data_IF_083869759840
#
_entry.id   IF_083869759840
#
_cell.length_a   1.000
_cell.length_b   1.000
_cell.length_c   1.000
_cell.angle_alpha   90.00
_cell.angle_beta   90.00
_cell.angle_gamma   90.00
#
_symmetry.space_group_name_H-M   'P 1'
#
loop_
_entity.id
_entity.type
_entity.pdbx_description
1 polymer ?
#
# COMPACT_ATOMS: atom_id res chain seq x y z
N UNK A 1 -0.78 -25.40 12.35
CA UNK A 1 -1.98 -26.06 13.39
C UNK A 1 -3.05 -26.02 12.67
N UNK A 2 -3.53 -26.99 12.16
CA UNK A 2 -5.40 -26.34 11.43
C UNK A 2 -6.41 -26.59 12.84
N UNK A 3 -7.31 -25.64 12.36
CA UNK A 3 -8.33 -25.61 13.96
C UNK A 3 -8.89 -27.07 14.09
N UNK A 4 -9.00 -27.04 15.76
CA UNK A 4 -10.28 -27.68 15.72
C UNK A 4 -11.07 -27.94 15.29
N UNK A 5 -11.89 -28.95 14.77
CA UNK A 5 -13.83 -29.07 14.05
C UNK A 5 -14.23 -28.43 14.46
N UNK A 6 -14.36 -28.48 16.25
CA UNK A 6 -15.56 -27.63 16.56
C UNK A 6 -15.43 -25.96 16.73
N UNK A 7 -14.31 -25.50 16.29
CA UNK A 7 -13.64 -23.80 15.98
C UNK A 7 -14.32 -23.47 14.72
N UNK A 8 -14.39 -23.89 13.68
CA UNK A 8 -14.77 -24.20 12.55
C UNK A 8 -16.35 -23.92 12.57
N UNK A 9 -16.91 -24.74 13.23
CA UNK A 9 -18.52 -24.81 13.34
C UNK A 9 -19.24 -23.41 13.81
N UNK A 10 -17.80 -23.04 14.67
CA UNK A 10 -18.33 -21.26 14.63
C UNK A 10 -18.83 -20.44 13.52
N UNK A 11 -17.97 -20.68 12.25
CA UNK A 11 -17.77 -19.86 11.30
C UNK A 11 -18.95 -20.34 10.48
N UNK A 12 -19.61 -21.91 10.62
CA UNK A 12 -21.16 -21.76 9.54
C UNK A 12 -21.98 -21.08 9.94
N UNK A 13 -22.16 -20.45 11.40
CA UNK A 13 -23.49 -19.00 11.58
C UNK A 13 -22.78 -18.17 11.03
N UNK A 14 -23.57 -17.92 10.21
CA UNK A 14 -23.23 -16.35 9.29
C UNK A 14 -23.07 -15.23 10.02
N UNK A 15 -24.25 -14.90 10.71
CA UNK A 15 -24.02 -13.64 11.34
C UNK A 15 -22.83 -13.60 12.28
N UNK A 16 -22.44 -14.57 12.94
CA UNK A 16 -21.13 -15.05 14.04
C UNK A 16 -19.88 -14.58 13.01
N UNK A 17 -19.76 -15.26 11.88
CA UNK A 17 -18.81 -14.81 10.98
C UNK A 17 -18.51 -13.80 10.64
N UNK A 18 -19.45 -13.07 9.78
CA UNK A 18 -19.38 -11.87 9.51
C UNK A 18 -18.87 -10.55 10.68
N UNK A 19 -19.40 -11.13 11.88
CA UNK A 19 -18.85 -10.41 13.38
C UNK A 19 -17.41 -10.49 13.38
N UNK A 20 -16.88 -11.56 12.98
CA UNK A 20 -15.87 -11.84 13.63
C UNK A 20 -14.20 -11.30 12.71
N UNK A 21 -15.13 -11.35 11.00
CA UNK A 21 -14.35 -10.82 10.24
C UNK A 21 -13.64 -8.90 10.35
N UNK A 22 -14.97 -8.70 11.05
CA UNK A 22 -14.77 -7.10 10.86
C UNK A 22 -13.82 -6.83 12.19
N UNK A 23 -13.48 -7.76 13.00
CA UNK A 23 -12.49 -7.52 14.04
C UNK A 23 -11.08 -7.88 14.11
N UNK A 24 -11.14 -9.11 12.98
CA UNK A 24 -9.70 -9.40 12.41
C UNK A 24 -8.86 -8.50 11.75
N UNK A 25 -7.36 -8.41 12.12
CA UNK A 25 -6.33 -7.95 11.25
C UNK A 25 -6.25 -8.95 10.07
N UNK A 26 -5.44 -8.09 9.09
CA UNK A 26 -5.17 -8.69 7.36
C UNK A 26 -4.62 -9.70 7.54
N UNK A 27 -3.76 -9.83 8.52
CA UNK A 27 -2.82 -11.25 9.01
C UNK A 27 -3.97 -12.67 9.38
N UNK A 28 -4.64 -12.22 10.43
CA UNK A 28 -5.58 -13.01 10.75
C UNK A 28 -6.64 -13.97 10.04
N UNK A 29 -7.26 -12.66 8.81
CA UNK A 29 -8.31 -12.70 7.96
C UNK A 29 -7.42 -13.69 6.67
N UNK A 30 -6.09 -13.66 6.12
CA UNK A 30 -5.32 -14.39 5.31
C UNK A 30 -5.26 -15.46 5.92
N UNK A 31 -4.62 -16.29 6.81
CA UNK A 31 -4.93 -17.30 7.95
C UNK A 31 -5.91 -17.85 8.10
N UNK A 32 -7.30 -17.27 7.79
CA UNK A 32 -8.78 -17.82 7.95
C UNK A 32 -9.31 -18.26 7.01
N UNK A 33 -8.68 -17.52 5.58
CA UNK A 33 -8.79 -17.62 4.55
C UNK A 33 -8.67 -19.25 3.43
N UNK A 34 -7.30 -19.43 4.33
CA UNK A 34 -6.82 -20.66 4.28
C UNK A 34 -7.54 -21.77 4.71
N UNK A 35 -8.23 -21.93 5.78
CA UNK A 35 -8.91 -23.34 6.06
C UNK A 35 -10.31 -22.56 5.68
N UNK A 36 -10.71 -22.26 5.00
CA UNK A 36 -12.27 -21.49 4.64
C UNK A 36 -12.45 -22.39 3.15
N UNK A 37 -10.80 -21.69 2.58
CA UNK A 37 -10.88 -23.01 0.92
C UNK A 37 -10.94 -24.24 1.12
N UNK A 38 -10.26 -24.66 1.94
CA UNK A 38 -9.98 -26.58 2.59
C UNK A 38 -11.86 -27.05 3.20
N UNK A 39 -13.07 -26.08 3.70
CA UNK A 39 -13.38 -26.58 4.50
C UNK A 39 -15.15 -25.76 2.90
N UNK A 40 -15.88 -26.88 3.19
CA UNK A 40 -16.57 -27.08 1.83
C UNK A 40 -17.85 -26.32 2.66
N UNK A 41 -18.13 -26.04 3.35
CA UNK A 41 -19.32 -25.69 4.25
C UNK A 41 -18.80 -23.75 4.64
N UNK A 42 -17.49 -23.52 4.41
CA UNK A 42 -17.24 -22.37 4.26
C UNK A 42 -17.08 -21.60 2.93
N UNK A 43 -16.58 -22.20 2.01
CA UNK A 43 -16.59 -21.90 0.96
C UNK A 43 -17.45 -20.26 -0.11
N UNK A 44 -18.73 -20.79 1.05
CA UNK A 44 -19.69 -19.70 0.54
C UNK A 44 -19.19 -18.27 0.23
N UNK A 45 -18.53 -18.20 1.57
CA UNK A 45 -18.12 -16.86 2.16
C UNK A 45 -16.95 -16.82 1.08
N UNK A 46 -15.87 -17.21 0.27
CA UNK A 46 -15.27 -16.72 -1.10
C UNK A 46 -15.67 -16.21 -1.89
N UNK A 47 -17.52 -16.22 -2.02
CA UNK A 47 -18.43 -16.27 -3.05
C UNK A 47 -19.01 -14.23 -2.82
N UNK A 48 -18.96 -14.42 -1.51
CA UNK A 48 -19.86 -13.21 -0.96
C UNK A 48 -18.91 -11.91 -1.40
N UNK A 49 -19.33 -11.46 -2.10
CA UNK A 49 -19.22 -9.68 -2.58
C UNK A 49 -19.62 -8.75 -1.91
N UNK A 50 -20.28 -8.78 -1.11
CA UNK A 50 -21.27 -7.57 -0.31
C UNK A 50 -19.70 -8.12 1.03
N UNK A 51 -19.84 -8.98 1.82
CA UNK A 51 -18.36 -9.23 2.74
C UNK A 51 -17.14 -8.51 2.69
N UNK A 52 -16.79 -8.57 1.11
CA UNK A 52 -15.59 -8.38 0.80
C UNK A 52 -15.34 -6.92 0.36
N UNK A 53 -16.93 -6.38 0.07
CA UNK A 53 -16.64 -5.41 -0.34
C UNK A 53 -16.90 -4.33 0.96
N UNK A 54 -17.70 -4.80 2.25
CA UNK A 54 -17.21 -4.13 3.23
C UNK A 54 -15.70 -4.16 3.93
N UNK A 55 -15.20 -5.48 4.17
CA UNK A 55 -14.09 -5.46 4.62
C UNK A 55 -12.68 -4.55 3.52
N UNK A 56 -13.49 -4.27 2.43
CA UNK A 56 -12.22 -3.71 1.72
C UNK A 56 -12.51 -2.27 2.51
N UNK A 57 -13.26 -1.77 2.48
CA UNK A 57 -13.91 -0.34 3.02
C UNK A 57 -13.49 -0.72 4.46
N UNK A 58 -13.29 -1.13 5.03
CA UNK A 58 -13.19 -1.11 6.43
C UNK A 58 -11.44 -1.25 6.95
N UNK A 59 -10.52 -1.70 5.80
CA UNK A 59 -9.20 -2.16 6.05
C UNK A 59 -8.01 -1.30 4.99
N UNK A 60 -8.85 -0.76 4.26
CA UNK A 60 -8.34 -0.01 3.09
C UNK A 60 -9.02 1.45 2.63
N UNK A 61 -9.93 2.00 3.21
CA UNK A 61 -10.84 3.06 3.12
C UNK A 61 -11.15 3.17 1.58
N UNK A 62 -11.69 2.12 0.74
CA UNK A 62 -12.48 1.99 -0.03
C UNK A 62 -11.82 0.57 -1.24
N UNK A 63 -12.81 0.73 -2.24
CA UNK A 63 -12.58 -0.25 -3.37
C UNK A 63 -10.64 -0.12 -4.00
N UNK A 64 -10.21 -1.10 -4.15
CA UNK A 64 -9.28 -1.02 -5.25
C UNK A 64 -9.10 -0.50 -6.30
N UNK A 65 -8.55 1.09 -6.36
CA UNK A 65 -8.19 1.26 -7.51
C UNK A 65 -7.94 0.65 -8.80
N UNK A 66 -8.91 1.22 -10.11
CA UNK A 66 -9.12 0.42 -11.86
C UNK A 66 -7.79 0.60 -11.91
N UNK A 67 -7.25 1.54 -12.01
CA UNK A 67 -5.75 1.89 -12.62
C UNK A 67 -4.71 1.27 -12.50
N UNK A 68 -4.54 0.57 -11.07
CA UNK A 68 -3.60 -0.55 -10.34
C UNK A 68 -3.58 -1.84 -10.84
N UNK A 69 -5.31 -2.31 -11.13
CA UNK A 69 -5.27 -3.38 -12.74
C UNK A 69 -4.39 -3.56 -13.78
N UNK A 70 -3.68 -2.20 -14.53
CA UNK A 70 -2.95 -2.62 -15.20
C UNK A 70 -1.79 -2.48 -15.05
N UNK A 71 -1.03 -2.46 -13.43
CA UNK A 71 -0.17 -2.42 -12.82
C UNK A 71 0.50 -3.71 -12.53
N UNK A 72 1.72 -3.98 -13.26
CA UNK A 72 2.54 -5.80 -12.34
C UNK A 72 3.23 -5.19 -11.14
N UNK A 73 2.19 -5.18 -9.75
CA UNK A 73 2.17 -5.42 -8.88
C UNK A 73 2.50 -6.91 -8.26
N UNK A 74 3.47 -6.66 -7.23
CA UNK A 74 3.52 -8.33 -6.53
C UNK A 74 2.39 -8.75 -5.90
N UNK A 75 1.91 -9.98 -6.28
CA UNK A 75 1.13 -11.12 -5.97
C UNK A 75 2.10 -12.03 -4.88
N UNK A 76 1.73 -11.81 -4.14
CA UNK A 76 1.99 -13.08 -2.93
C UNK A 76 1.28 -14.94 -3.77
N UNK A 77 2.32 -15.71 -3.30
CA UNK A 77 1.82 -16.97 -3.49
C UNK A 77 1.16 -17.37 -2.29
N UNK A 78 0.26 -18.32 -2.09
CA UNK A 78 -1.15 -18.34 -1.18
C UNK A 78 -1.22 -20.10 -0.96
N UNK A 79 -0.32 -20.67 -2.22
CA UNK A 79 -0.98 -22.12 -2.43
C UNK A 79 -1.88 -22.86 -2.79
N UNK A 80 -3.24 -21.85 -3.04
CA UNK A 80 -4.48 -22.20 -3.59
C UNK A 80 -4.75 -21.29 -4.49
N UNK A 81 -6.39 -21.73 -5.59
CA UNK A 81 -6.05 -21.32 -7.00
C UNK A 81 -7.17 -20.20 -6.30
N UNK A 82 -6.57 -18.96 -5.50
CA UNK A 82 -7.71 -17.96 -5.43
C UNK A 82 -7.63 -17.07 -6.66
N UNK A 83 -7.20 -17.11 -7.48
CA UNK A 83 -7.50 -16.30 -9.13
C UNK A 83 -8.80 -16.60 -9.58
N UNK A 84 -8.98 -17.82 -9.17
CA UNK A 84 -10.25 -18.34 -10.19
C UNK A 84 -11.76 -18.02 -9.76
N UNK A 85 -12.07 -17.85 -11.23
CA UNK A 85 -13.65 -16.98 -10.31
C UNK A 85 -14.74 -17.82 -9.77
N UNK A 86 -14.27 -19.41 -10.24
CA UNK A 86 -15.86 -20.21 -9.41
C UNK A 86 -15.24 -20.51 -8.23
N UNK A 87 -13.86 -20.51 -7.75
CA UNK A 87 -13.80 -20.76 -6.57
C UNK A 87 -13.80 -19.11 -5.69
N UNK A 88 -13.59 -17.93 -6.00
CA UNK A 88 -13.74 -16.65 -5.39
C UNK A 88 -14.36 -15.41 -6.19
N UNK A 89 -15.38 -14.77 -5.83
CA UNK A 89 -15.74 -13.51 -6.08
C UNK A 89 -14.24 -12.57 -6.48
N UNK A 90 -14.84 -11.55 -7.56
CA UNK A 90 -14.19 -10.56 -7.96
C UNK A 90 -13.46 -9.28 -6.20
N UNK A 91 -14.40 -9.11 -5.73
CA UNK A 91 -14.12 -8.59 -4.33
C UNK A 91 -13.05 -8.99 -3.61
N UNK A 92 -13.24 -10.10 -3.44
CA UNK A 92 -12.15 -11.09 -2.53
C UNK A 92 -10.86 -10.98 -3.27
N UNK A 93 -10.45 -11.35 -4.80
CA UNK A 93 -9.22 -11.26 -5.20
C UNK A 93 -9.00 -9.89 -5.48
N UNK A 94 -9.71 -8.60 -5.53
CA UNK A 94 -9.26 -7.14 -5.48
C UNK A 94 -8.75 -7.35 -3.57
N UNK A 95 -9.38 -7.39 -2.47
CA UNK A 95 -9.28 -7.50 -1.16
C UNK A 95 -7.35 -7.97 -1.24
N UNK A 96 -7.54 -9.27 -1.83
CA UNK A 96 -5.97 -9.93 -1.35
C UNK A 96 -5.41 -9.10 -2.39
N UNK A 97 -5.21 -8.81 -3.12
CA UNK A 97 -4.26 -7.75 -3.96
C UNK A 97 -3.96 -6.79 -2.89
N UNK A 98 -4.77 -5.89 -2.90
CA UNK A 98 -4.88 -4.69 -2.19
C UNK A 98 -4.27 -5.11 -0.20
N UNK A 99 -3.98 -6.14 -0.04
CA UNK A 99 -3.24 -7.28 0.99
C UNK A 99 -1.82 -7.40 0.60
N UNK A 100 -1.52 -7.80 -0.65
CA UNK A 100 -0.50 -7.59 -1.40
C UNK A 100 0.28 -6.70 -1.03
N UNK A 101 -0.21 -5.65 -2.34
CA UNK A 101 0.07 -4.06 -2.35
C UNK A 101 0.56 -3.48 -1.14
N UNK A 102 -0.36 -3.46 0.39
CA UNK A 102 -0.06 -2.76 1.76
C UNK A 102 1.35 -3.62 2.08
N UNK A 103 1.12 -4.99 1.66
CA UNK A 103 2.26 -5.20 2.41
C UNK A 103 4.07 -4.98 1.91
N UNK A 104 3.66 -4.89 0.46
CA UNK A 104 4.61 -4.60 -0.10
C UNK A 104 5.05 -2.70 0.01
N UNK A 105 4.39 -1.95 -0.12
CA UNK A 105 4.24 -0.63 0.46
C UNK A 105 5.28 -0.61 2.05
N UNK A 106 4.26 -1.53 2.98
CA UNK A 106 5.48 -1.30 4.27
C UNK A 106 7.03 -2.14 4.60
N UNK A 107 7.03 -2.46 3.89
CA UNK A 107 8.17 -2.92 3.26
C UNK A 107 8.96 -2.22 2.24
N UNK A 108 8.81 -1.66 2.02
CA UNK A 108 9.26 -0.45 0.46
C UNK A 108 9.23 1.04 1.21
N UNK A 109 8.30 1.30 1.48
CA UNK A 109 8.25 3.11 2.33
C UNK A 109 8.42 2.75 3.45
N UNK A 110 9.44 3.56 4.14
CA UNK A 110 9.62 4.62 5.27
C UNK A 110 8.69 5.65 5.84
N UNK A 111 8.28 6.13 7.03
CA UNK A 111 8.14 6.97 7.10
C UNK A 111 9.29 7.75 8.51
N UNK A 112 9.77 8.66 8.09
CA UNK A 112 10.63 9.19 9.27
C UNK A 112 10.34 10.69 9.92
N UNK A 113 10.28 10.81 11.00
CA UNK A 113 10.32 12.55 11.45
C UNK A 113 11.24 12.38 11.57
N UNK A 114 11.81 13.90 10.72
CA UNK A 114 13.16 14.97 10.51
C UNK A 114 12.96 15.59 9.87
N UNK A 115 14.36 16.48 9.53
CA UNK A 115 14.43 18.08 9.26
C UNK A 115 15.50 17.28 7.63
N UNK A 116 14.48 17.57 6.40
CA UNK A 116 15.21 16.69 5.11
C UNK A 116 16.64 17.34 4.52
N UNK A 117 16.92 18.44 5.30
CA UNK A 117 17.95 19.19 5.44
C UNK A 117 19.26 18.22 5.56
N UNK A 118 18.85 17.54 7.11
CA UNK A 118 20.01 16.58 7.74
C UNK A 118 19.79 14.80 7.54
N UNK A 119 18.82 14.37 7.34
CA UNK A 119 18.33 13.18 6.73
C UNK A 119 19.46 12.93 5.99
N UNK A 120 20.30 11.92 5.92
CA UNK A 120 21.30 11.63 4.93
C UNK A 120 21.49 10.15 4.64
N UNK A 121 20.79 9.29 5.58
CA UNK A 121 20.52 7.87 5.49
C UNK A 121 19.33 7.21 5.43
N UNK A 122 18.43 6.12 5.27
CA UNK A 122 17.91 5.49 5.84
C UNK A 122 18.58 3.66 6.21
N UNK A 123 17.85 3.66 7.64
CA UNK A 123 18.83 2.27 7.77
C UNK A 123 20.51 2.04 7.74
N UNK A 124 20.80 3.37 7.55
CA UNK A 124 22.08 3.59 7.03
C UNK A 124 22.60 3.26 5.78
N UNK A 125 21.57 3.04 4.79
CA UNK A 125 22.02 2.96 3.18
C UNK A 125 21.79 4.77 2.87
N UNK A 126 22.82 5.39 2.11
CA UNK A 126 22.73 6.71 1.96
C UNK A 126 21.71 6.80 0.70
N UNK A 127 21.43 8.04 0.90
CA UNK A 127 20.14 9.20 -0.47
C UNK A 127 20.75 9.21 -1.55
N UNK A 128 19.88 8.70 -2.57
CA UNK A 128 20.80 8.35 -3.99
C UNK A 128 19.68 9.92 -4.72
N UNK A 129 18.59 10.35 -3.92
CA UNK A 129 18.09 11.50 -4.11
C UNK A 129 17.23 12.18 -3.17
N UNK A 130 16.46 13.63 -3.52
CA UNK A 130 15.40 14.17 -2.79
C UNK A 130 14.92 14.67 -3.76
N UNK A 131 13.30 14.45 -3.35
CA UNK A 131 12.33 14.85 -4.22
C UNK A 131 11.56 16.15 -2.99
N UNK A 132 11.31 17.44 -3.43
CA UNK A 132 10.89 18.14 -2.68
C UNK A 132 9.99 18.96 -3.13
N UNK A 133 8.75 19.70 -2.60
CA UNK A 133 7.81 20.82 -3.26
C UNK A 133 8.42 22.19 -2.97
N UNK A 134 8.53 22.54 -4.84
CA UNK A 134 9.25 23.91 -5.00
C UNK A 134 8.72 24.75 -5.78
N UNK A 135 8.42 26.26 -5.89
CA UNK A 135 7.47 27.10 -6.82
C UNK A 135 8.16 26.61 -7.96
N UNK A 136 7.22 26.74 -9.24
CA UNK A 136 7.33 26.83 -10.16
C UNK A 136 8.15 27.75 -11.20
N UNK A 137 8.83 29.12 -10.66
CA UNK A 137 10.52 29.16 -10.90
C UNK A 137 11.50 28.19 -10.31
N UNK A 138 11.21 27.04 -9.52
CA UNK A 138 12.48 26.32 -9.02
C UNK A 138 13.71 27.25 -8.35
N UNK A 139 13.12 28.46 -7.76
CA UNK A 139 14.04 29.16 -7.08
C UNK A 139 13.69 28.73 -5.03
N UNK A 140 14.75 29.43 -4.44
CA UNK A 140 14.60 29.35 -3.31
C UNK A 140 14.29 30.28 -2.69
N UNK A 141 13.09 30.34 -2.17
CA UNK A 141 12.28 31.32 -1.34
C UNK A 141 12.62 31.43 0.23
N UNK A 142 13.32 30.52 0.63
CA UNK A 142 14.15 30.88 1.82
C UNK A 142 13.10 30.33 3.29
N UNK A 143 12.18 29.57 2.99
CA UNK A 143 11.10 29.02 3.65
C UNK A 143 10.99 27.01 3.59
N UNK A 144 10.83 27.21 4.59
CA UNK A 144 10.61 25.13 4.39
C UNK A 144 10.93 24.30 3.56
N UNK A 145 10.61 23.35 3.14
CA UNK A 145 11.47 22.07 2.93
C UNK A 145 12.19 22.77 1.83
N UNK A 146 12.16 23.59 0.74
CA UNK A 146 12.86 23.87 -0.47
C UNK A 146 14.31 24.65 0.03
N UNK A 147 13.87 25.49 1.57
CA UNK A 147 15.00 26.37 1.91
C UNK A 147 15.89 24.77 2.39
N UNK A 148 15.67 24.18 3.06
CA UNK A 148 16.54 23.41 3.46
C UNK A 148 17.41 22.44 2.65
N UNK A 149 16.73 21.77 1.27
CA UNK A 149 17.12 21.35 0.35
C UNK A 149 18.08 22.34 -0.10
N UNK A 150 17.90 23.20 -0.81
CA UNK A 150 18.84 24.07 -1.18
C UNK A 150 20.17 24.87 -0.39
N UNK A 151 19.97 24.72 0.58
CA UNK A 151 21.08 25.28 1.92
C UNK A 151 21.77 23.21 1.78
N UNK A 152 21.02 22.33 2.19
CA UNK A 152 21.98 21.52 2.24
C UNK A 152 23.07 20.88 0.84
N UNK A 153 22.40 21.37 -0.51
CA UNK A 153 22.91 21.40 -1.54
C UNK A 153 23.84 22.58 -2.01
N UNK A 154 23.90 23.57 -1.14
CA UNK A 154 24.97 24.50 -1.22
C UNK A 154 24.47 24.87 -2.64
N UNK A 155 25.54 25.74 -3.38
CA UNK A 155 25.47 27.16 -4.40
C UNK A 155 25.34 26.07 -5.53
N UNK A 156 25.61 24.69 -5.76
CA UNK A 156 25.47 23.73 -6.83
C UNK A 156 23.95 23.73 -7.56
N UNK A 157 22.81 23.57 -6.56
CA UNK A 157 21.44 23.42 -6.90
C UNK A 157 21.37 25.02 -7.65
N UNK A 158 21.64 26.17 -6.49
CA UNK A 158 21.30 27.23 -7.61
C UNK A 158 21.80 27.78 -8.69
N UNK A 159 23.12 27.18 -8.54
CA UNK A 159 23.70 27.63 -9.70
C UNK A 159 22.92 26.87 -11.35
N UNK A 160 23.03 25.74 -10.75
CA UNK A 160 22.54 24.57 -11.78
C UNK A 160 20.83 25.14 -12.15
N UNK A 161 19.93 25.64 -11.54
CA UNK A 161 18.46 25.67 -11.48
C UNK A 161 18.49 27.44 -12.25
N UNK A 162 19.67 27.94 -12.02
CA UNK A 162 19.54 29.38 -12.79
C UNK A 162 20.56 29.71 -14.14
N UNK A 163 21.09 28.13 -14.89
CA UNK A 163 21.71 27.97 -15.92
C UNK A 163 21.20 27.87 -16.95
N UNK A 164 21.04 28.94 -18.13
CA UNK A 164 20.45 29.10 -19.22
C UNK A 164 20.20 27.72 -19.65
N UNK A 165 20.60 26.94 -19.51
CA UNK A 165 20.97 25.73 -20.67
C UNK A 165 20.07 24.79 -19.73
N UNK A 166 19.64 24.78 -18.67
CA UNK A 166 18.44 23.95 -17.63
C UNK A 166 17.43 24.58 -17.72
N UNK A 167 16.96 26.19 -17.75
CA UNK A 167 15.90 27.03 -17.49
C UNK A 167 15.45 27.14 -19.37
N UNK A 168 16.40 27.11 -20.33
CA UNK A 168 15.91 27.46 -21.53
C UNK A 168 15.10 28.30 -21.31
N UNK A 169 13.51 28.63 -22.17
CA UNK A 169 13.46 30.21 -21.90
C UNK A 169 12.16 30.90 -20.77
N UNK A 170 12.43 29.70 -19.65
CA UNK A 170 11.71 29.89 -18.60
C UNK A 170 12.61 31.36 -18.02
N UNK A 171 12.10 32.47 -17.21
CA UNK A 171 12.60 33.75 -17.14
C UNK A 171 12.85 33.55 -15.53
N UNK A 172 14.10 34.07 -14.61
CA UNK A 172 14.22 34.30 -13.34
C UNK A 172 12.83 35.35 -12.87
N UNK A 173 12.38 35.01 -11.61
CA UNK A 173 11.42 36.54 -11.30
C UNK A 173 12.62 37.13 -10.54
#
# INVERSE_FOLDING_TARGET
MAPPSSALQVFAVEGITRSIFFYLDLSSLDFLLHAFQATSELQGYLQDSALWTELSILHFKGQRDLELRFLALPTRDRGWEWAVRERTCVELQEFLQSMDERTQFDGTVKILEGDIGYINDIDGQPLDGIAFPTNSHLTNHYVGAAQAVFRRAGRGLTDHVNDPSFRGRRPTG
#
